data_IF_903720722099
#
_entry.id   IF_903720722099
#
_cell.length_a   1.000
_cell.length_b   1.000
_cell.length_c   1.000
_cell.angle_alpha   90.00
_cell.angle_beta   90.00
_cell.angle_gamma   90.00
#
_symmetry.space_group_name_H-M   'P 1'
#
loop_
_entity.id
_entity.type
_entity.pdbx_description
1 polymer ?
#
# COMPACT_ATOMS: atom_id res chain seq x y z
N UNK A 1 11.92 -21.85 -17.47
CA UNK A 1 11.00 -22.01 -16.42
C UNK A 1 10.83 -23.22 -15.61
N UNK A 2 11.72 -23.51 -14.10
CA UNK A 2 11.64 -24.34 -13.59
C UNK A 2 9.71 -24.50 -13.09
N UNK A 3 9.22 -25.70 -13.32
CA UNK A 3 7.82 -25.96 -13.06
C UNK A 3 7.65 -26.41 -11.66
N UNK A 4 7.04 -25.42 -10.44
CA UNK A 4 7.24 -25.62 -9.13
C UNK A 4 6.48 -27.12 -8.84
N UNK A 5 7.44 -27.70 -7.94
CA UNK A 5 6.27 -28.84 -7.87
C UNK A 5 5.11 -28.44 -6.74
N UNK A 6 4.04 -28.53 -7.09
CA UNK A 6 2.96 -28.18 -6.15
C UNK A 6 2.99 -28.55 -4.52
N UNK A 7 3.88 -29.98 -4.40
CA UNK A 7 3.64 -30.26 -3.34
C UNK A 7 4.90 -29.75 -2.20
N UNK A 8 5.62 -28.62 -3.20
CA UNK A 8 7.13 -27.96 -2.21
C UNK A 8 6.25 -26.24 -2.08
N UNK A 9 6.55 -25.59 -0.95
CA UNK A 9 6.31 -24.43 -0.49
C UNK A 9 7.46 -23.81 -1.34
N UNK A 10 6.90 -22.83 -2.08
CA UNK A 10 7.42 -21.70 -2.92
C UNK A 10 8.43 -20.82 -2.52
N UNK A 11 8.59 -20.76 -1.18
CA UNK A 11 9.20 -20.21 -0.28
C UNK A 11 10.28 -20.57 0.91
N UNK A 12 9.78 -21.82 1.35
CA UNK A 12 11.24 -22.43 2.36
C UNK A 12 11.10 -24.01 1.57
N UNK A 13 10.62 -24.22 1.10
CA UNK A 13 10.52 -25.60 0.28
C UNK A 13 10.09 -26.63 1.46
N UNK A 14 9.19 -26.54 2.32
CA UNK A 14 8.42 -27.68 2.94
C UNK A 14 7.26 -27.55 2.41
N UNK A 15 6.35 -28.88 2.71
CA UNK A 15 5.47 -29.15 2.15
C UNK A 15 3.78 -28.34 2.23
N UNK A 16 3.89 -28.10 0.57
CA UNK A 16 2.65 -27.44 0.63
C UNK A 16 0.74 -27.80 0.98
N UNK A 17 0.19 -26.88 0.97
CA UNK A 17 -0.89 -27.17 1.20
C UNK A 17 -1.97 -26.44 0.16
N UNK A 18 -1.86 -26.27 -0.85
CA UNK A 18 -2.24 -26.08 -1.72
C UNK A 18 -2.95 -24.39 -2.43
N UNK A 19 -2.88 -23.80 -0.98
CA UNK A 19 -2.81 -22.49 -1.05
C UNK A 19 -1.32 -21.92 -2.17
N UNK A 20 -1.90 -21.32 -3.10
CA UNK A 20 -0.95 -20.23 -4.12
C UNK A 20 -1.21 -19.07 -3.65
N UNK A 21 -0.42 -17.95 -4.16
CA UNK A 21 -0.52 -16.78 -3.89
C UNK A 21 0.21 -15.86 -5.34
N UNK A 22 0.50 -16.94 -6.07
CA UNK A 22 1.20 -16.30 -7.48
C UNK A 22 0.56 -15.64 -8.49
N UNK A 23 -1.15 -15.77 -8.16
CA UNK A 23 -2.42 -15.42 -9.38
C UNK A 23 -2.48 -13.72 -9.31
N UNK A 24 -1.54 -12.87 -9.02
CA UNK A 24 -1.81 -11.09 -8.76
C UNK A 24 -2.56 -10.96 -10.04
N UNK A 25 -2.31 -11.68 -11.47
CA UNK A 25 -3.09 -11.11 -12.89
C UNK A 25 -3.15 -12.88 -13.79
N UNK A 26 -4.04 -12.27 -14.94
CA UNK A 26 -4.35 -13.17 -15.59
C UNK A 26 -3.19 -14.02 -16.27
N UNK A 27 -2.07 -13.11 -16.04
CA UNK A 27 -0.86 -13.53 -16.86
C UNK A 27 0.24 -14.46 -16.55
N UNK A 28 -0.14 -15.02 -14.81
CA UNK A 28 0.82 -15.59 -13.53
C UNK A 28 0.27 -17.03 -14.33
N UNK A 29 1.37 -17.51 -14.60
CA UNK A 29 1.08 -18.88 -14.85
C UNK A 29 1.60 -20.14 -13.60
N UNK A 30 2.55 -19.70 -12.47
CA UNK A 30 2.83 -20.25 -11.10
C UNK A 30 2.06 -19.34 -10.51
N UNK A 31 1.12 -20.35 -9.85
CA UNK A 31 0.72 -20.56 -8.18
C UNK A 31 1.45 -20.20 -7.00
N UNK A 32 2.54 -20.10 -6.93
CA UNK A 32 3.34 -19.85 -6.16
C UNK A 32 2.88 -20.57 -5.24
N UNK A 33 3.05 -22.48 -4.80
CA UNK A 33 2.18 -22.59 -3.76
C UNK A 33 2.74 -22.76 -1.90
N UNK A 34 2.13 -22.43 -1.22
CA UNK A 34 2.95 -22.28 -0.05
C UNK A 34 2.46 -23.44 0.90
N UNK A 35 2.94 -23.29 2.31
CA UNK A 35 2.74 -24.15 3.50
C UNK A 35 2.11 -23.22 4.32
N UNK A 36 1.55 -23.67 5.70
CA UNK A 36 0.54 -23.23 6.52
C UNK A 36 1.19 -22.12 6.85
N UNK A 37 2.43 -22.35 7.08
CA UNK A 37 3.42 -21.00 8.12
C UNK A 37 3.75 -19.81 7.64
N UNK A 38 4.24 -20.37 5.62
CA UNK A 38 4.26 -19.26 4.97
C UNK A 38 3.11 -18.23 4.19
N UNK A 39 2.42 -19.16 4.13
CA UNK A 39 1.16 -18.45 4.07
C UNK A 39 0.14 -17.57 4.67
N UNK A 40 0.51 -17.86 6.21
CA UNK A 40 -0.01 -17.22 7.28
C UNK A 40 0.85 -15.71 7.25
N UNK A 41 2.16 -15.78 7.32
CA UNK A 41 3.42 -14.55 7.58
C UNK A 41 2.98 -13.69 6.17
N UNK A 42 2.62 -14.42 5.03
CA UNK A 42 2.84 -13.31 3.82
C UNK A 42 1.26 -12.69 4.07
N UNK A 43 0.34 -13.20 4.74
CA UNK A 43 -0.45 -12.22 4.50
C UNK A 43 -0.95 -11.52 5.37
N UNK A 44 -0.04 -11.50 6.48
CA UNK A 44 -0.01 -10.57 7.71
C UNK A 44 0.66 -9.17 7.10
N UNK A 45 2.09 -9.70 5.96
CA UNK A 45 2.61 -8.71 5.40
C UNK A 45 1.93 -8.36 4.39
N UNK A 46 0.80 -8.36 3.98
CA UNK A 46 -0.13 -8.20 2.84
C UNK A 46 -0.98 -7.30 3.74
N UNK A 47 -1.17 -7.61 4.51
CA UNK A 47 -2.16 -6.53 5.79
C UNK A 47 -1.44 -4.80 5.61
N UNK A 48 0.10 -5.53 6.21
CA UNK A 48 0.49 -3.98 6.61
C UNK A 48 1.52 -3.21 5.60
N UNK A 49 0.99 -4.12 4.09
CA UNK A 49 1.10 -2.98 2.82
C UNK A 49 -0.21 -1.98 2.85
N UNK A 50 -1.02 -2.39 3.10
CA UNK A 50 -2.89 -1.55 3.12
C UNK A 50 -2.62 -0.57 3.75
N UNK A 51 -3.20 0.61 3.71
CA UNK A 51 -3.53 1.51 4.74
C UNK A 51 -4.78 0.99 5.26
N UNK A 52 -4.25 1.23 6.27
CA UNK A 52 -5.25 0.81 7.58
C UNK A 52 -6.12 1.92 7.64
N UNK A 53 -7.77 2.06 8.16
CA UNK A 53 -8.70 2.72 8.36
C UNK A 53 -8.44 4.12 8.75
N UNK A 54 -7.17 4.52 9.85
CA UNK A 54 -6.95 5.50 10.05
C UNK A 54 -6.12 6.19 9.16
N UNK A 55 -5.22 5.41 8.12
CA UNK A 55 -4.38 6.13 7.19
C UNK A 55 -5.21 6.53 6.06
N UNK A 56 -6.51 5.57 5.70
CA UNK A 56 -7.32 6.04 4.81
C UNK A 56 -8.32 7.71 4.84
N UNK A 57 -8.59 7.68 6.40
CA UNK A 57 -8.78 9.01 7.33
C UNK A 57 -8.99 9.91 7.11
N UNK A 58 -6.84 9.64 7.52
CA UNK A 58 -5.92 10.87 7.20
C UNK A 58 -5.60 11.54 5.73
N UNK A 59 -5.85 11.02 4.68
CA UNK A 59 -5.63 11.41 3.56
C UNK A 59 -6.19 12.77 3.08
N UNK A 60 -7.94 13.20 3.70
CA UNK A 60 -8.16 14.22 3.67
C UNK A 60 -7.28 15.37 4.70
N UNK A 61 -6.69 15.18 5.49
CA UNK A 61 -5.43 16.11 5.76
C UNK A 61 -4.19 16.26 4.58
N UNK A 62 -4.09 15.69 3.66
CA UNK A 62 -3.04 15.78 2.95
C UNK A 62 -4.00 16.40 1.49
N UNK A 63 -4.87 16.53 1.44
CA UNK A 63 -5.99 16.89 0.28
C UNK A 63 -6.23 18.54 0.55
N UNK A 64 -6.23 18.57 2.01
CA UNK A 64 -6.62 20.06 2.75
C UNK A 64 -5.42 20.92 2.16
N UNK A 65 -4.04 20.08 2.71
CA UNK A 65 -2.70 20.95 2.91
C UNK A 65 -2.39 20.88 1.23
N UNK A 66 -2.62 20.08 0.21
CA UNK A 66 -2.53 20.94 -1.07
C UNK A 66 -3.29 21.28 -1.74
N UNK A 67 -4.37 21.74 -1.58
CA UNK A 67 -5.36 22.67 -2.34
C UNK A 67 -4.36 24.08 -2.34
N UNK A 68 -4.15 24.67 -1.53
CA UNK A 68 -3.38 25.99 -1.97
C UNK A 68 -2.10 25.80 -3.00
N UNK A 69 -1.30 24.88 -2.98
CA UNK A 69 -0.84 24.75 -4.08
C UNK A 69 -1.59 24.39 -5.47
N UNK A 70 -2.89 23.79 -5.61
CA UNK A 70 -3.30 23.57 -6.46
C UNK A 70 -4.13 25.08 -6.96
N UNK A 71 -4.60 25.59 -6.04
CA UNK A 71 -4.74 27.14 -6.37
C UNK A 71 -3.52 27.88 -7.22
N UNK A 72 -2.38 27.90 -6.70
CA UNK A 72 -1.47 28.00 -6.76
C UNK A 72 -0.67 28.33 -8.11
N UNK A 73 -0.51 27.09 -8.72
CA UNK A 73 0.06 26.71 -9.78
C UNK A 73 -0.56 25.64 -11.05
N UNK A 74 -2.43 25.58 -10.65
CA UNK A 74 -2.99 25.49 -11.45
C UNK A 74 -3.34 24.04 -11.30
N UNK A 75 -4.23 23.20 -11.94
CA UNK A 75 -4.64 21.60 -11.58
C UNK A 75 -4.16 20.71 -12.39
N UNK A 76 -3.44 21.11 -13.75
CA UNK A 76 -2.23 20.24 -14.32
C UNK A 76 -1.12 19.94 -13.47
N UNK A 77 -0.98 19.15 -13.33
CA UNK A 77 0.68 18.70 -12.80
C UNK A 77 1.51 18.01 -13.88
N UNK A 78 1.16 18.23 -15.43
CA UNK A 78 1.99 18.14 -16.13
C UNK A 78 2.54 19.44 -16.99
N UNK A 79 2.27 20.43 -16.37
CA UNK A 79 2.52 21.72 -16.43
C UNK A 79 3.57 21.93 -14.97
N UNK A 80 3.78 21.64 -14.47
CA UNK A 80 4.56 22.16 -13.54
C UNK A 80 6.16 21.36 -13.25
N UNK A 81 6.88 22.41 -13.22
CA UNK A 81 8.11 21.60 -12.67
C UNK A 81 8.23 20.77 -11.92
N UNK A 82 9.51 19.62 -12.13
CA UNK A 82 10.20 19.15 -10.96
C UNK A 82 9.48 19.26 -9.90
N UNK A 83 10.38 20.39 -9.33
CA UNK A 83 10.67 21.01 -7.89
C UNK A 83 9.10 20.98 -7.35
N UNK A 84 8.29 21.62 -8.11
CA UNK A 84 7.18 22.04 -7.83
C UNK A 84 6.37 20.83 -7.41
N UNK A 85 6.14 20.01 -8.24
CA UNK A 85 5.37 18.53 -7.75
C UNK A 85 6.02 17.89 -6.79
N UNK A 86 7.94 18.15 -6.33
CA UNK A 86 8.16 17.63 -5.49
C UNK A 86 7.74 18.12 -4.08
N UNK A 87 7.83 19.57 -4.14
CA UNK A 87 6.69 20.38 -3.00
C UNK A 87 5.51 19.71 -2.50
N UNK A 88 4.83 19.62 -3.86
CA UNK A 88 3.54 18.92 -3.52
C UNK A 88 3.47 17.87 -3.22
N UNK A 89 3.86 16.91 -3.16
CA UNK A 89 4.11 15.33 -2.69
C UNK A 89 4.79 15.72 -1.44
N UNK A 90 5.34 16.29 -1.05
CA UNK A 90 5.83 16.71 0.53
C UNK A 90 4.79 17.19 1.19
N UNK A 91 4.02 17.66 0.34
CA UNK A 91 3.02 19.18 1.55
C UNK A 91 1.55 17.95 1.67
N UNK A 92 1.59 16.89 0.58
CA UNK A 92 0.51 16.07 0.69
C UNK A 92 1.04 15.08 2.03
N UNK A 93 2.23 14.22 1.91
CA UNK A 93 2.80 13.60 3.31
C UNK A 93 2.75 14.07 4.41
N UNK A 94 3.26 15.52 4.77
CA UNK A 94 3.07 16.71 5.61
C UNK A 94 1.82 16.40 6.38
N UNK A 95 0.55 16.67 5.28
CA UNK A 95 -0.60 16.79 5.71
C UNK A 95 -1.61 15.49 6.40
N UNK A 96 -0.84 14.38 5.40
CA UNK A 96 -1.86 13.26 5.97
C UNK A 96 -0.80 12.60 7.35
N UNK A 97 0.44 13.08 7.59
CA UNK A 97 1.21 12.75 8.73
C UNK A 97 0.37 13.54 9.76
N UNK A 98 -0.21 14.61 9.59
CA UNK A 98 -0.26 15.65 10.59
C UNK A 98 -1.95 15.10 10.89
N UNK A 99 -2.52 14.67 10.03
CA UNK A 99 -4.21 14.23 10.42
C UNK A 99 -4.12 13.34 11.03
N UNK A 100 -3.16 12.10 10.51
CA UNK A 100 -3.34 10.82 11.07
C UNK A 100 -2.52 11.35 12.81
N UNK A 101 -1.31 12.12 13.27
CA UNK A 101 -1.38 11.97 14.36
C UNK A 101 -2.50 13.19 15.65
N UNK A 102 -3.40 13.44 14.61
CA UNK A 102 -4.32 14.37 15.17
C UNK A 102 -5.63 13.02 15.42
N UNK A 103 -5.52 12.13 14.55
CA UNK A 103 -6.40 11.39 15.12
C UNK A 103 -6.32 10.36 15.96
N UNK A 104 -5.23 9.73 15.92
CA UNK A 104 -4.55 8.70 17.45
C UNK A 104 -4.64 9.62 18.64
N UNK A 105 -4.56 10.98 18.52
CA UNK A 105 -4.50 11.54 19.54
C UNK A 105 -5.72 11.85 20.70
N UNK A 106 -6.98 12.05 19.41
CA UNK A 106 -8.46 12.78 20.09
C UNK A 106 -9.06 10.92 20.19
N UNK A 107 -8.31 10.10 19.76
CA UNK A 107 -8.94 8.79 19.95
C UNK A 107 -9.91 8.62 18.77
N UNK A 108 -10.47 9.47 17.98
CA UNK A 108 -11.83 9.48 16.96
C UNK A 108 -11.74 8.46 16.29
N UNK A 109 -12.74 7.35 16.29
CA UNK A 109 -12.70 6.71 15.38
C UNK A 109 -13.04 6.57 13.77
N UNK A 110 -12.16 5.87 13.00
CA UNK A 110 -12.18 6.06 11.66
C UNK A 110 -12.63 6.47 10.58
N UNK A 111 -13.87 5.63 11.40
CA UNK A 111 -15.49 5.60 10.36
C UNK A 111 -16.37 6.08 10.63
#
# INVERSE_FOLDING_TARGET
MSQHDPAECSFCGDRAIGIGMGFTSPRDKDPKFLCVDCSFMIDNIQRLKRPDAYKLKARAGGMDAAGPLVEEYGSDLGEWTEEQVLIFCGRIWDGCTKRLRQLVRSGDAPF
#
